data_IF_865488332171
#
_entry.id   IF_865488332171
#
_cell.length_a   1.000
_cell.length_b   1.000
_cell.length_c   1.000
_cell.angle_alpha   90.00
_cell.angle_beta   90.00
_cell.angle_gamma   90.00
#
_symmetry.space_group_name_H-M   'P 1'
#
loop_
_entity.id
_entity.type
_entity.pdbx_description
1 polymer ?
#
# COMPACT_ATOMS: atom_id res chain seq x y z
N UNK A 1 -5.58 -15.70 -8.51
CA UNK A 1 -4.03 -16.66 -8.48
C UNK A 1 -3.66 -15.44 -7.40
N UNK A 2 -2.52 -16.28 -6.87
CA UNK A 2 -1.96 -15.68 -6.16
C UNK A 2 -0.07 -15.18 -6.72
N UNK A 3 -0.63 -13.55 -6.72
CA UNK A 3 1.34 -13.30 -7.34
C UNK A 3 1.93 -12.74 -5.72
N UNK A 4 3.16 -13.00 -5.80
CA UNK A 4 4.31 -12.49 -4.82
C UNK A 4 5.55 -12.46 -5.41
N UNK A 5 5.97 -10.68 -5.41
CA UNK A 5 6.84 -10.10 -5.52
C UNK A 5 8.06 -9.73 -3.97
N UNK A 6 9.13 -10.19 -4.74
CA UNK A 6 10.49 -9.15 -3.81
C UNK A 6 10.59 -8.09 -4.38
N UNK A 7 10.92 -6.98 -3.51
CA UNK A 7 11.24 -5.47 -3.85
C UNK A 7 12.28 -5.11 -3.08
N UNK A 8 13.03 -4.34 -3.20
CA UNK A 8 14.23 -3.77 -2.50
C UNK A 8 13.29 -2.35 -2.24
N UNK A 9 13.42 -1.98 -1.14
CA UNK A 9 13.36 -0.68 -0.09
C UNK A 9 14.18 0.39 -0.66
N UNK A 10 14.18 1.59 -1.20
CA UNK A 10 14.57 2.84 -1.73
C UNK A 10 14.60 3.72 -0.29
N UNK A 11 15.49 4.57 -0.52
CA UNK A 11 15.52 5.89 0.15
C UNK A 11 15.23 6.86 -0.48
N UNK A 12 14.80 7.38 -0.38
CA UNK A 12 14.30 8.70 -1.05
C UNK A 12 15.39 10.26 -0.65
N UNK A 13 15.49 10.87 -1.28
CA UNK A 13 16.81 12.01 -1.12
C UNK A 13 16.14 13.00 0.10
N UNK A 14 15.02 12.79 0.64
CA UNK A 14 14.48 13.23 1.85
C UNK A 14 14.75 12.31 3.21
N UNK A 15 15.51 11.17 2.76
CA UNK A 15 15.80 10.11 3.34
C UNK A 15 14.42 9.40 4.19
N UNK A 16 13.63 9.37 3.86
CA UNK A 16 12.20 8.76 3.62
C UNK A 16 12.36 6.98 3.07
N UNK A 17 12.16 6.13 3.37
CA UNK A 17 11.70 5.14 2.66
C UNK A 17 10.61 4.68 1.66
N UNK A 18 10.93 4.24 0.95
CA UNK A 18 9.75 3.92 -0.12
C UNK A 18 9.79 2.55 -0.55
N UNK A 19 8.65 1.66 -1.71
CA UNK A 19 9.21 0.76 -2.04
C UNK A 19 8.14 0.92 -3.41
N UNK A 20 8.90 0.72 -4.26
CA UNK A 20 7.83 0.58 -5.97
C UNK A 20 7.07 -0.79 -5.88
N UNK A 21 5.90 -0.55 -6.12
CA UNK A 21 4.70 -1.00 -6.37
C UNK A 21 5.10 -1.58 -8.13
N UNK A 22 4.80 -3.13 -8.52
CA UNK A 22 5.12 -3.52 -9.70
C UNK A 22 3.95 -3.20 -10.57
N UNK A 23 4.17 -2.69 -11.94
CA UNK A 23 2.66 -2.44 -12.87
C UNK A 23 1.77 -3.53 -13.11
N UNK A 24 2.45 -4.72 -12.90
CA UNK A 24 1.37 -5.63 -13.15
C UNK A 24 0.64 -5.42 -12.08
N UNK A 25 0.40 -5.63 -10.92
CA UNK A 25 -0.04 -5.64 -9.76
C UNK A 25 -0.93 -4.76 -9.67
N UNK A 26 -0.06 -3.28 -10.04
CA UNK A 26 -1.32 -1.74 -10.00
C UNK A 26 -2.72 -2.29 -11.17
N UNK A 27 -1.96 -2.60 -12.23
CA UNK A 27 -3.34 -2.62 -13.16
C UNK A 27 -4.06 -3.96 -13.06
N UNK A 28 -3.62 -5.12 -12.32
CA UNK A 28 -4.68 -5.91 -12.26
C UNK A 28 -5.49 -5.70 -10.71
N UNK A 29 -5.28 -5.24 -9.90
CA UNK A 29 -5.61 -4.33 -8.61
C UNK A 29 -6.60 -3.06 -9.16
N UNK A 30 -6.46 -2.17 -10.57
CA UNK A 30 -6.99 -1.07 -10.93
C UNK A 30 -7.00 -0.18 -9.97
N UNK A 31 -5.59 0.12 -9.45
CA UNK A 31 -4.92 1.26 -8.72
C UNK A 31 -4.58 2.03 -9.80
N UNK A 32 -4.94 3.62 -9.59
CA UNK A 32 -4.79 4.50 -10.67
C UNK A 32 -4.04 5.72 -9.52
N UNK A 33 -3.08 6.29 -10.30
CA UNK A 33 -2.39 7.73 -9.29
C UNK A 33 -3.52 8.57 -8.80
N UNK A 34 -3.46 8.61 -7.69
CA UNK A 34 -4.48 9.31 -6.84
C UNK A 34 -5.73 8.87 -6.17
N UNK A 35 -5.39 7.27 -5.98
CA UNK A 35 -6.15 6.32 -5.01
C UNK A 35 -5.85 6.35 -3.74
N UNK A 36 -6.56 6.57 -3.11
CA UNK A 36 -6.33 6.32 -1.34
C UNK A 36 -6.12 5.17 -1.35
N UNK A 37 -4.84 4.88 -0.06
CA UNK A 37 -4.99 3.68 -0.19
C UNK A 37 -4.43 3.66 2.06
N UNK A 38 -5.39 2.82 2.17
CA UNK A 38 -5.50 1.98 3.66
C UNK A 38 -3.74 1.05 3.76
N UNK A 39 -3.22 1.70 4.70
CA UNK A 39 -2.30 0.47 5.35
C UNK A 39 -2.34 0.59 6.87
N UNK A 40 -2.79 -1.29 6.61
CA UNK A 40 -3.24 -1.63 7.93
C UNK A 40 -2.12 -3.15 8.45
N UNK A 41 -1.71 -2.96 9.54
CA UNK A 41 -0.95 -3.43 10.41
C UNK A 41 -1.46 -5.10 11.18
N UNK A 42 -1.19 -6.15 10.06
CA UNK A 42 -1.55 -7.29 10.92
C UNK A 42 -0.41 -7.98 10.91
N UNK A 43 -0.16 -8.32 12.13
CA UNK A 43 0.80 -9.23 12.88
C UNK A 43 2.06 -8.65 12.45
N UNK A 44 2.85 -9.38 11.30
CA UNK A 44 3.98 -8.93 11.26
C UNK A 44 4.18 -8.30 10.01
N UNK A 45 3.08 -8.32 9.44
CA UNK A 45 3.04 -7.66 7.74
C UNK A 45 1.97 -6.35 7.62
N UNK A 46 2.37 -5.91 6.25
CA UNK A 46 1.65 -4.87 6.19
C UNK A 46 0.25 -5.44 5.37
N UNK A 47 -1.08 -4.34 5.30
CA UNK A 47 -2.20 -5.14 4.15
C UNK A 47 -2.66 -3.88 3.96
N UNK A 48 -2.13 -3.72 2.46
CA UNK A 48 -2.59 -2.39 1.46
C UNK A 48 -3.89 -2.68 1.25
N UNK A 49 -5.23 -1.75 0.79
CA UNK A 49 -6.20 -1.91 0.25
C UNK A 49 -6.63 -0.59 0.00
N UNK A 50 -7.24 -0.05 -1.25
CA UNK A 50 -7.92 0.81 -1.71
C UNK A 50 -9.25 1.21 -0.92
N UNK A 51 -8.97 2.91 -0.49
CA UNK A 51 -9.95 3.36 0.31
C UNK A 51 -11.13 3.19 -0.58
N UNK A 52 -12.07 2.75 -0.69
CA UNK A 52 -14.03 2.96 -1.01
C UNK A 52 -14.21 3.47 0.21
N UNK A 53 -14.30 4.87 -0.28
CA UNK A 53 -15.35 5.71 0.69
C UNK A 53 -16.67 4.96 0.98
N UNK A 54 -17.21 4.26 2.01
CA UNK A 54 -18.09 5.37 3.35
C UNK A 54 -17.67 4.23 4.78
N UNK A 55 -16.98 3.54 5.16
CA UNK A 55 -16.76 2.99 6.33
C UNK A 55 -15.62 2.11 6.93
N UNK A 56 -14.85 2.91 7.32
CA UNK A 56 -13.50 2.22 8.04
C UNK A 56 -12.11 2.78 8.27
N UNK A 57 -12.48 4.12 8.54
CA UNK A 57 -11.41 5.20 8.96
C UNK A 57 -11.74 5.34 10.59
N UNK A 58 -11.13 4.23 11.63
CA UNK A 58 -11.54 4.70 12.82
C UNK A 58 -9.45 5.35 13.29
N UNK A 59 -9.53 6.36 13.28
CA UNK A 59 -8.19 7.07 13.53
C UNK A 59 -8.27 6.46 15.60
N UNK A 60 -7.16 5.29 15.24
CA UNK A 60 -6.76 5.21 16.64
C UNK A 60 -6.13 6.22 17.31
N UNK A 61 -6.72 7.17 17.90
CA UNK A 61 -5.51 8.73 19.18
C UNK A 61 -4.97 7.66 19.51
N UNK A 62 -3.63 7.87 20.15
CA UNK A 62 -3.23 7.31 21.68
C UNK A 62 -3.33 8.48 22.20
#
# INVERSE_FOLDING_TARGET
MSANYIIEVQESSDGDCFIELPDDLIEELGWVEGDILSWDLKGNGIVLSRVNDESGYEVIEE
#
